data_IF_219559296852
#
_entry.id   IF_219559296852
#
_cell.length_a   1.000
_cell.length_b   1.000
_cell.length_c   1.000
_cell.angle_alpha   90.00
_cell.angle_beta   90.00
_cell.angle_gamma   90.00
#
_symmetry.space_group_name_H-M   'P 1'
#
loop_
_entity.id
_entity.type
_entity.pdbx_description
1 polymer ?
#
# COMPACT_ATOMS: atom_id res chain seq x y z
N UNK A 1 56.08 0.09 44.55
CA UNK A 1 55.63 0.27 43.77
C UNK A 1 54.48 0.02 44.97
N UNK A 2 53.03 0.99 44.71
CA UNK A 2 51.58 0.90 45.56
C UNK A 2 50.98 1.00 44.15
N UNK A 3 50.36 -0.08 43.98
CA UNK A 3 48.96 -0.59 43.11
C UNK A 3 47.70 0.04 43.86
N UNK A 4 47.37 1.26 43.01
CA UNK A 4 46.04 1.81 42.97
C UNK A 4 44.73 1.74 42.84
N UNK A 5 44.37 0.48 42.50
CA UNK A 5 43.07 -0.04 42.36
C UNK A 5 41.75 1.27 42.61
N UNK A 6 41.66 2.00 42.04
CA UNK A 6 40.52 2.72 41.98
C UNK A 6 39.15 1.90 42.08
N UNK A 7 38.35 2.21 43.25
CA UNK A 7 36.96 1.41 43.14
C UNK A 7 36.07 1.80 42.31
N UNK A 8 35.50 1.06 41.43
CA UNK A 8 34.77 1.50 40.42
C UNK A 8 33.34 1.61 41.22
N UNK A 9 32.53 2.97 41.11
CA UNK A 9 31.21 3.36 42.21
C UNK A 9 29.50 2.41 42.04
N UNK A 10 29.97 1.80 42.59
CA UNK A 10 28.44 0.62 42.52
C UNK A 10 27.54 1.54 41.85
N UNK A 11 26.67 2.94 42.21
CA UNK A 11 26.17 3.63 41.60
C UNK A 11 25.80 4.19 39.84
N UNK A 12 27.05 3.79 39.46
CA UNK A 12 27.55 3.82 37.99
C UNK A 12 26.88 2.39 37.36
N UNK A 13 27.26 1.52 37.60
CA UNK A 13 27.00 -0.12 37.36
C UNK A 13 25.52 -0.39 37.36
N UNK A 14 24.52 0.39 38.33
CA UNK A 14 23.20 0.28 38.53
C UNK A 14 22.11 0.93 37.06
N UNK A 15 23.22 2.38 36.92
CA UNK A 15 22.37 3.23 36.02
C UNK A 15 22.66 2.68 34.60
N UNK A 16 24.49 2.33 34.33
CA UNK A 16 23.61 1.76 33.07
C UNK A 16 23.30 0.27 32.79
N UNK A 17 23.11 -0.38 33.88
CA UNK A 17 22.18 -1.48 33.70
C UNK A 17 20.81 -1.44 33.20
N UNK A 18 20.47 0.13 33.92
CA UNK A 18 18.64 0.56 33.55
C UNK A 18 18.53 1.05 32.44
N UNK A 19 19.46 1.44 31.93
CA UNK A 19 19.94 2.18 30.52
C UNK A 19 19.53 1.06 29.60
N UNK A 20 20.64 -0.20 29.47
CA UNK A 20 20.44 -1.45 29.01
C UNK A 20 19.48 -2.01 28.77
N UNK A 21 18.63 -2.29 30.35
CA UNK A 21 17.40 -3.08 30.06
C UNK A 21 16.36 -2.49 29.48
N UNK A 22 16.01 -0.73 29.41
CA UNK A 22 15.39 0.08 28.84
C UNK A 22 15.78 -0.10 27.69
N UNK A 23 16.91 0.23 27.07
CA UNK A 23 17.48 -0.56 25.51
C UNK A 23 16.81 -1.63 24.71
N UNK A 24 17.18 -2.96 25.49
CA UNK A 24 16.48 -4.19 25.52
C UNK A 24 15.30 -4.67 25.10
N UNK A 25 14.79 -4.09 26.05
CA UNK A 25 12.61 -4.07 25.87
C UNK A 25 12.51 -2.78 24.82
N UNK A 26 12.66 -1.63 24.52
CA UNK A 26 12.77 -1.29 23.41
C UNK A 26 13.05 -1.98 22.07
N UNK A 27 14.02 -2.71 22.00
CA UNK A 27 14.64 -3.20 20.65
C UNK A 27 13.32 -4.06 20.98
N UNK A 28 12.90 -5.11 22.06
CA UNK A 28 12.26 -6.31 21.63
C UNK A 28 11.02 -5.98 21.43
N UNK A 29 10.20 -4.38 21.65
CA UNK A 29 9.03 -4.16 21.36
C UNK A 29 8.78 -3.60 19.99
N UNK A 30 10.24 -3.17 19.27
CA UNK A 30 10.39 -2.79 17.78
C UNK A 30 10.23 -4.07 16.81
N UNK A 31 10.90 -5.18 17.27
CA UNK A 31 11.17 -6.15 16.56
C UNK A 31 9.81 -6.91 16.65
N UNK A 32 9.34 -7.11 17.68
CA UNK A 32 7.49 -7.35 18.35
C UNK A 32 6.38 -7.05 16.94
N UNK A 33 6.60 -5.31 16.80
CA UNK A 33 5.75 -4.72 15.80
C UNK A 33 5.79 -5.47 14.88
N UNK A 34 7.12 -5.33 14.00
CA UNK A 34 7.24 -6.13 12.65
C UNK A 34 6.78 -7.32 12.38
N UNK A 35 7.16 -8.36 13.17
CA UNK A 35 7.03 -9.58 13.01
C UNK A 35 5.55 -9.80 13.09
N UNK A 36 4.65 -8.85 13.79
CA UNK A 36 3.10 -9.56 14.00
C UNK A 36 2.59 -8.28 12.93
N UNK A 37 2.99 -7.43 12.53
CA UNK A 37 2.62 -6.77 10.95
C UNK A 37 2.66 -7.81 9.93
N UNK A 38 3.97 -8.38 9.59
CA UNK A 38 4.45 -9.34 9.00
C UNK A 38 3.44 -10.43 8.99
N UNK A 39 3.25 -11.53 10.27
CA UNK A 39 2.27 -12.07 10.32
C UNK A 39 0.51 -12.47 10.28
N UNK A 40 0.54 -10.80 10.16
CA UNK A 40 -0.62 -10.51 9.63
C UNK A 40 -0.78 -10.63 8.20
N UNK A 41 -0.03 -9.84 7.30
CA UNK A 41 -0.17 -9.77 6.41
C UNK A 41 0.48 -11.37 5.47
N UNK A 42 1.51 -12.20 6.16
CA UNK A 42 0.84 -13.93 5.62
C UNK A 42 -0.11 -14.40 5.58
N UNK A 43 -0.92 -14.14 7.11
CA UNK A 43 -2.33 -14.96 7.66
C UNK A 43 -3.15 -14.21 6.67
N UNK A 44 -3.68 -13.08 7.23
CA UNK A 44 -4.29 -12.29 6.84
C UNK A 44 -4.46 -11.64 4.72
N UNK A 45 -3.30 -11.79 4.52
CA UNK A 45 -3.12 -11.04 3.16
C UNK A 45 -3.56 -9.56 3.21
N UNK A 46 -3.56 -8.77 2.67
CA UNK A 46 -3.61 -7.41 2.57
C UNK A 46 -4.86 -6.35 2.24
N UNK A 47 -6.21 -6.97 3.19
CA UNK A 47 -7.65 -6.87 3.28
C UNK A 47 -7.89 -5.79 4.39
N UNK A 48 -9.12 -5.39 4.48
CA UNK A 48 -9.25 -4.05 5.32
C UNK A 48 -9.28 -4.80 6.77
N UNK A 49 -9.01 -6.25 7.21
CA UNK A 49 -9.10 -6.62 8.84
C UNK A 49 -7.49 -6.78 9.02
N UNK A 50 -6.93 -6.67 8.02
CA UNK A 50 -5.10 -6.90 8.17
C UNK A 50 -4.92 -5.14 8.20
N UNK A 51 -5.03 -4.22 7.71
CA UNK A 51 -4.56 -3.31 7.68
C UNK A 51 -5.32 -2.81 9.09
N UNK A 52 -6.41 -3.17 9.45
CA UNK A 52 -7.13 -2.62 10.65
C UNK A 52 -6.22 -2.95 11.81
N UNK A 53 -5.41 -4.44 12.02
CA UNK A 53 -5.08 -5.38 12.51
C UNK A 53 -3.85 -4.40 13.04
N UNK A 54 -3.19 -4.37 11.90
CA UNK A 54 -1.70 -3.75 11.89
C UNK A 54 -1.58 -2.50 12.40
N UNK A 55 -2.98 -1.30 11.90
CA UNK A 55 -2.94 -0.26 13.03
C UNK A 55 -2.96 -0.11 14.28
N UNK A 56 -3.94 -1.05 14.69
CA UNK A 56 -4.06 -1.00 15.87
C UNK A 56 -2.82 -1.52 17.10
N UNK A 57 -1.74 -2.38 16.29
CA UNK A 57 -0.62 -2.74 16.48
C UNK A 57 0.24 -1.54 16.89
N UNK A 58 0.55 -0.72 15.52
CA UNK A 58 1.22 0.57 15.55
C UNK A 58 0.90 1.16 16.94
N UNK A 59 -0.48 1.83 16.90
CA UNK A 59 -1.29 2.78 17.91
C UNK A 59 -0.61 2.03 19.52
N UNK A 60 -0.82 0.34 19.77
CA UNK A 60 -0.33 0.16 20.86
C UNK A 60 0.98 0.06 20.87
N UNK A 61 1.38 0.23 20.34
CA UNK A 61 3.75 0.36 20.19
C UNK A 61 3.41 1.69 20.51
N UNK A 62 3.29 2.76 20.16
CA UNK A 62 3.10 4.05 20.73
C UNK A 62 2.55 4.25 21.85
N UNK A 63 1.67 3.51 22.64
CA UNK A 63 0.37 4.05 23.22
C UNK A 63 -0.17 5.27 22.77
N UNK A 64 -0.87 5.24 21.57
CA UNK A 64 -1.96 6.16 21.28
C UNK A 64 -2.95 5.27 20.69
N UNK A 65 -4.01 6.03 20.88
CA UNK A 65 -5.67 5.57 21.30
C UNK A 65 -6.15 6.04 19.36
N UNK A 66 -5.89 6.78 18.51
CA UNK A 66 -6.24 6.96 17.83
C UNK A 66 -5.45 6.81 16.17
N UNK A 67 -5.90 6.53 14.91
CA UNK A 67 -5.36 6.57 14.03
C UNK A 67 -5.99 5.73 12.68
N UNK A 68 -5.58 6.24 11.71
CA UNK A 68 -5.81 5.88 10.44
C UNK A 68 -4.51 5.30 9.49
N UNK A 69 -5.04 4.89 8.61
CA UNK A 69 -4.22 3.94 7.68
C UNK A 69 -5.06 4.82 6.04
N UNK A 70 -4.02 5.30 5.28
CA UNK A 70 -4.54 6.18 4.60
C UNK A 70 -3.53 5.64 3.00
N UNK A 71 -3.79 5.39 1.81
CA UNK A 71 -3.19 5.72 0.29
C UNK A 71 -3.47 6.62 -0.10
N UNK A 72 -3.01 6.72 -0.78
CA UNK A 72 -3.01 7.67 -2.34
C UNK A 72 -3.52 7.35 -3.67
N UNK A 73 -4.21 7.86 -4.22
CA UNK A 73 -5.15 7.44 -4.95
C UNK A 73 -5.12 8.81 -5.80
N UNK A 74 -5.76 9.17 -6.99
CA UNK A 74 -5.61 9.89 -8.53
C UNK A 74 -6.53 11.16 -7.68
N UNK A 75 -7.73 10.96 -6.74
CA UNK A 75 -8.67 11.51 -6.12
C UNK A 75 -8.60 12.61 -4.42
N UNK A 76 -7.09 12.02 -4.34
CA UNK A 76 -6.99 12.24 -2.41
C UNK A 76 -6.24 10.86 -1.76
N UNK A 77 -6.91 11.38 -0.75
CA UNK A 77 -6.07 10.16 0.50
C UNK A 77 -7.62 9.53 0.37
N UNK A 78 -7.20 7.73 0.31
CA UNK A 78 -8.65 6.64 0.88
C UNK A 78 -7.91 6.61 2.03
N UNK A 79 -8.85 6.37 2.74
CA UNK A 79 -9.52 5.88 4.33
C UNK A 79 -9.23 4.11 4.35
N UNK A 80 -8.73 3.66 4.69
CA UNK A 80 -8.36 2.02 4.53
C UNK A 80 -8.39 1.24 5.74
N UNK A 81 -7.94 2.01 6.83
CA UNK A 81 -7.94 1.44 8.53
C UNK A 81 -8.19 3.11 9.54
N UNK A 82 -9.44 2.59 10.11
CA UNK A 82 -8.95 3.90 11.46
C UNK A 82 -10.10 3.36 12.50
N UNK A 83 -8.79 3.71 13.50
CA UNK A 83 -9.57 3.64 14.69
C UNK A 83 -9.63 5.08 15.48
N UNK A 84 -10.85 4.95 16.71
CA UNK A 84 -10.96 6.03 17.38
C UNK A 84 -11.72 7.59 16.47
N UNK A 85 -12.57 9.02 16.91
CA UNK A 85 -13.09 9.24 16.99
C UNK A 85 -11.94 10.28 15.32
N UNK A 86 -12.00 9.42 14.36
CA UNK A 86 -11.10 9.41 13.55
C UNK A 86 -12.10 9.41 12.26
N UNK A 87 -11.71 9.88 10.95
CA UNK A 87 -12.48 9.82 9.41
C UNK A 87 -12.62 8.24 9.41
N UNK A 88 -13.84 7.96 8.82
CA UNK A 88 -14.30 6.29 8.73
C UNK A 88 -13.55 5.87 7.66
N UNK A 89 -13.50 4.41 7.65
CA UNK A 89 -12.76 3.33 6.57
C UNK A 89 -13.73 3.61 5.16
N UNK A 90 -12.98 4.45 3.93
CA UNK A 90 -13.84 4.36 2.65
C UNK A 90 -13.57 5.75 2.37
N UNK A 91 -13.75 6.59 3.69
CA UNK A 91 -13.92 8.43 3.34
C UNK A 91 -12.43 8.50 2.39
N UNK A 92 -13.03 10.01 1.90
CA UNK A 92 -11.71 10.83 1.33
C UNK A 92 -11.52 12.15 1.65
N UNK A 93 -9.47 11.98 1.66
CA UNK A 93 -9.69 13.54 2.25
C UNK A 93 -8.78 14.15 1.44
N UNK A 94 -8.64 15.65 1.28
CA UNK A 94 -8.05 16.23 0.44
C UNK A 94 -6.19 16.43 1.27
N UNK A 95 -5.20 16.29 0.22
CA UNK A 95 -3.98 16.12 0.53
C UNK A 95 -3.67 17.63 0.60
N UNK A 96 -3.85 18.02 2.13
CA UNK A 96 -3.88 19.26 2.23
C UNK A 96 -2.59 19.54 3.64
N UNK A 97 -2.21 20.52 3.56
CA UNK A 97 -1.39 20.89 5.03
C UNK A 97 -0.08 19.74 5.09
N UNK A 98 -0.44 19.65 6.97
CA UNK A 98 0.67 18.68 7.17
C UNK A 98 0.66 17.37 6.06
N UNK A 99 -0.81 16.86 6.11
CA UNK A 99 -0.95 15.45 4.96
C UNK A 99 0.12 15.66 3.85
N UNK A 100 -0.02 17.09 2.99
CA UNK A 100 0.37 17.31 1.52
C UNK A 100 1.97 17.30 2.15
N UNK A 101 2.46 17.64 3.10
CA UNK A 101 3.73 18.28 3.13
C UNK A 101 4.43 16.25 3.90
N UNK A 102 3.58 15.87 4.47
CA UNK A 102 4.16 14.29 4.81
C UNK A 102 4.32 13.40 3.68
N UNK A 103 3.46 13.55 2.38
CA UNK A 103 3.22 12.90 1.10
C UNK A 103 4.43 13.58 0.51
N UNK A 104 5.66 14.49 0.20
CA UNK A 104 6.55 14.74 -0.71
C UNK A 104 7.53 13.76 -0.71
N UNK A 105 8.14 14.04 -1.77
CA UNK A 105 9.52 13.18 -2.09
C UNK A 105 10.56 13.63 -0.99
N UNK A 106 10.64 12.10 -0.14
CA UNK A 106 11.57 12.12 0.82
C UNK A 106 11.44 12.76 2.34
N UNK A 107 10.00 13.19 1.98
CA UNK A 107 9.81 13.46 3.52
C UNK A 107 10.19 12.60 4.45
N UNK A 108 10.49 13.29 6.14
CA UNK A 108 10.77 12.61 6.88
C UNK A 108 9.26 12.23 7.80
N UNK A 109 8.86 11.32 8.56
CA UNK A 109 7.43 11.60 9.94
C UNK A 109 7.52 12.78 10.33
N UNK A 110 6.00 13.30 10.38
CA UNK A 110 6.22 14.79 10.81
C UNK A 110 5.33 14.57 12.11
N UNK A 111 6.29 15.32 12.95
CA UNK A 111 5.45 15.30 14.48
C UNK A 111 4.89 16.40 14.91
N UNK A 112 3.82 16.52 15.44
CA UNK A 112 3.19 17.80 15.54
C UNK A 112 2.46 17.68 16.78
N UNK A 113 2.09 18.67 18.06
CA UNK A 113 2.07 18.91 19.29
C UNK A 113 1.00 19.84 19.50
N UNK A 114 -0.10 19.39 20.31
CA UNK A 114 -1.32 20.77 20.35
C UNK A 114 -1.66 21.49 19.02
N UNK A 115 -2.23 20.85 18.31
CA UNK A 115 -2.40 21.07 16.95
C UNK A 115 -4.13 20.51 16.64
N UNK A 116 -5.05 21.35 15.94
CA UNK A 116 -6.31 20.92 15.60
C UNK A 116 -5.81 20.26 14.22
N UNK A 117 -6.19 19.03 14.46
CA UNK A 117 -6.58 17.37 13.16
C UNK A 117 -7.23 17.37 12.73
N UNK A 118 -7.23 17.96 11.00
CA UNK A 118 -8.15 17.67 9.96
C UNK A 118 -8.63 16.16 10.53
N UNK A 119 -7.60 15.42 10.88
CA UNK A 119 -8.01 13.64 10.78
C UNK A 119 -9.10 13.44 11.73
N UNK A 120 -9.45 14.18 12.60
CA UNK A 120 -10.69 14.13 13.85
C UNK A 120 -11.76 14.23 13.18
N UNK A 121 -12.81 13.52 13.46
CA UNK A 121 -14.17 14.21 13.36
C UNK A 121 -14.92 14.27 14.73
N UNK A 122 -16.21 15.31 14.50
CA UNK A 122 -16.53 15.73 15.45
C UNK A 122 -16.21 17.53 15.98
N UNK A 123 -16.64 17.85 17.13
CA UNK A 123 -16.78 19.38 17.48
C UNK A 123 -15.60 19.56 17.90
N UNK A 124 -14.81 18.42 18.57
CA UNK A 124 -13.48 18.81 19.22
C UNK A 124 -12.21 17.88 17.88
N UNK A 125 -11.68 19.00 17.57
CA UNK A 125 -10.27 17.98 16.87
C UNK A 125 -9.21 18.46 17.23
N UNK A 126 -8.84 19.24 18.59
CA UNK A 126 -7.93 19.22 18.99
C UNK A 126 -6.96 18.04 19.18
N UNK A 127 -5.41 17.56 19.22
CA UNK A 127 -4.85 16.78 19.79
C UNK A 127 -3.24 17.05 20.21
N UNK A 128 -3.39 16.66 21.12
CA UNK A 128 -1.79 16.28 21.71
C UNK A 128 -0.65 16.14 20.84
N UNK A 129 -0.90 15.16 20.39
CA UNK A 129 0.37 14.77 19.53
C UNK A 129 -0.49 14.07 18.56
N UNK A 130 0.35 14.47 16.49
CA UNK A 130 0.10 13.72 15.57
C UNK A 130 1.31 13.12 15.25
N UNK A 131 1.22 12.24 15.03
CA UNK A 131 2.49 11.47 14.03
C UNK A 131 2.10 10.69 12.72
N UNK A 132 2.41 11.72 11.66
CA UNK A 132 2.42 11.16 10.14
C UNK A 132 3.58 10.77 9.60
N UNK A 133 3.22 9.13 9.46
CA UNK A 133 4.54 8.44 8.97
C UNK A 133 4.45 8.29 7.49
N UNK A 134 5.24 8.39 5.82
CA UNK A 134 4.66 8.18 4.89
C UNK A 134 4.81 6.70 4.75
N UNK A 135 3.74 6.23 4.04
CA UNK A 135 3.66 4.74 3.45
C UNK A 135 4.93 4.90 1.94
N UNK A 136 6.10 4.18 2.13
CA UNK A 136 7.12 4.48 0.58
C UNK A 136 6.78 3.27 0.10
N UNK A 137 6.98 3.49 -1.61
CA UNK A 137 7.61 2.40 -2.17
C UNK A 137 8.15 3.34 -3.34
N UNK A 138 9.64 2.17 -3.80
CA UNK A 138 10.46 2.90 -4.44
C UNK A 138 10.27 4.45 -4.80
N UNK A 139 10.55 4.87 -3.38
CA UNK A 139 10.79 6.90 -3.70
C UNK A 139 9.75 7.24 -3.48
N UNK A 140 8.79 6.42 -3.91
CA UNK A 140 7.38 7.45 -3.75
C UNK A 140 6.61 7.33 -2.49
N UNK A 141 5.81 8.69 -2.58
CA UNK A 141 4.73 8.68 -1.66
C UNK A 141 3.50 7.37 -1.70
N UNK A 142 3.37 6.50 -1.13
CA UNK A 142 2.07 5.36 -1.49
C UNK A 142 0.96 5.60 -0.51
N UNK A 143 1.01 6.52 0.61
CA UNK A 143 0.07 6.52 1.65
C UNK A 143 1.00 7.28 3.23
N UNK A 144 -0.22 7.05 4.31
CA UNK A 144 0.45 7.72 5.24
C UNK A 144 -0.46 6.60 6.93
N UNK A 145 0.67 6.62 7.44
CA UNK A 145 0.19 6.40 8.69
C UNK A 145 0.03 7.18 9.63
N UNK A 146 -1.33 7.30 9.92
CA UNK A 146 -1.34 8.64 11.17
C UNK A 146 -1.96 8.20 12.21
N UNK A 147 -0.94 8.78 13.03
CA UNK A 147 -1.32 8.11 15.18
C UNK A 147 -1.42 9.21 15.47
N UNK A 148 -2.35 9.40 16.10
CA UNK A 148 -2.96 10.56 17.76
C UNK A 148 -3.21 10.53 18.83
N UNK A 149 -3.04 11.00 20.08
CA UNK A 149 -4.10 10.95 20.90
C UNK A 149 -4.27 12.12 21.11
N UNK A 150 -5.73 12.16 21.52
CA UNK A 150 -5.91 13.70 22.09
C UNK A 150 -5.56 14.26 23.25
N UNK A 151 -4.93 13.50 24.63
CA UNK A 151 -4.53 14.03 25.63
C UNK A 151 -2.75 14.28 25.05
N UNK A 152 -1.82 15.46 25.41
CA UNK A 152 -0.51 15.47 25.22
C UNK A 152 0.25 14.26 25.94
N UNK A 153 0.74 14.23 24.83
CA UNK A 153 1.69 12.37 24.72
C UNK A 153 3.42 13.08 24.01
N UNK A 154 4.03 12.03 25.05
CA UNK A 154 5.80 12.02 24.56
C UNK A 154 5.81 11.61 23.23
N UNK A 155 6.53 12.89 22.73
CA UNK A 155 7.03 12.26 21.13
C UNK A 155 8.16 10.78 20.64
N UNK A 156 7.54 9.74 19.99
CA UNK A 156 8.06 8.85 19.63
C UNK A 156 9.73 9.01 19.22
N UNK A 157 10.96 8.39 20.14
CA UNK A 157 11.92 8.81 19.29
C UNK A 157 12.39 8.32 18.29
N UNK A 158 13.99 8.61 17.71
CA UNK A 158 14.02 8.48 16.25
C UNK A 158 14.45 6.97 16.07
N UNK A 159 14.69 5.51 17.03
CA UNK A 159 14.39 4.26 17.15
C UNK A 159 12.95 4.15 16.22
N UNK A 160 12.02 4.58 17.06
CA UNK A 160 10.79 4.20 16.95
C UNK A 160 10.23 4.61 15.89
N UNK A 161 10.73 6.07 15.33
CA UNK A 161 10.17 6.66 13.73
C UNK A 161 10.84 5.90 12.82
N UNK A 162 11.93 4.98 13.09
CA UNK A 162 12.57 4.08 11.61
C UNK A 162 12.09 2.80 11.88
N UNK A 163 11.81 2.30 12.91
CA UNK A 163 10.73 1.25 12.55
C UNK A 163 9.51 1.23 12.23
N UNK A 164 8.56 2.48 12.25
CA UNK A 164 7.86 2.99 11.86
C UNK A 164 7.62 3.50 10.16
N UNK A 165 8.55 4.02 9.75
CA UNK A 165 9.11 3.89 8.12
C UNK A 165 9.37 2.63 7.52
N UNK A 166 9.99 1.59 8.30
CA UNK A 166 10.36 0.27 7.75
C UNK A 166 8.82 -0.20 7.93
N UNK A 167 7.68 -0.49 9.16
CA UNK A 167 6.79 -0.68 8.79
C UNK A 167 6.01 -0.19 7.39
N UNK A 168 6.03 1.29 7.15
CA UNK A 168 5.45 2.06 5.99
C UNK A 168 5.75 1.06 4.96
N UNK A 169 6.77 1.27 4.61
CA UNK A 169 7.50 0.29 3.75
C UNK A 169 7.05 -0.91 3.14
N UNK A 170 6.71 -2.00 4.35
CA UNK A 170 6.23 -3.30 4.36
C UNK A 170 5.04 -3.02 3.64
N UNK A 171 3.75 -1.85 4.73
CA UNK A 171 2.54 -1.77 4.01
C UNK A 171 2.40 -1.26 2.45
N UNK A 172 3.39 -0.15 2.13
CA UNK A 172 3.26 0.08 1.03
C UNK A 172 3.47 -0.98 -0.11
N UNK A 173 4.43 -1.97 0.21
CA UNK A 173 4.96 -3.07 -0.49
C UNK A 173 3.70 -4.09 -0.89
N UNK A 174 3.12 -4.15 0.22
CA UNK A 174 1.98 -5.18 0.58
C UNK A 174 0.98 -4.36 -0.48
N UNK A 175 0.37 -3.04 -0.01
CA UNK A 175 -0.84 -2.62 -1.24
C UNK A 175 -0.36 -2.91 -2.43
N UNK A 176 0.90 -2.21 -2.97
CA UNK A 176 1.15 -2.40 -4.32
C UNK A 176 0.83 -3.58 -4.73
N UNK A 177 1.77 -4.68 -4.11
CA UNK A 177 1.46 -6.31 -4.58
C UNK A 177 0.33 -6.27 -4.53
N UNK A 178 -0.92 -6.00 -4.07
CA UNK A 178 -2.47 -6.23 -3.94
C UNK A 178 -3.16 -5.66 -5.18
N UNK A 179 -2.51 -4.13 -5.15
CA UNK A 179 -3.29 -3.76 -6.70
C UNK A 179 -2.53 -4.12 -7.43
N UNK A 180 -1.23 -4.72 -8.39
CA UNK A 180 -0.96 -5.42 -9.15
C UNK A 180 -1.89 -6.31 -9.41
N UNK A 181 -2.75 -6.85 -10.63
CA UNK A 181 -3.22 -8.08 -10.78
C UNK A 181 -2.53 -9.23 -10.45
N UNK A 182 -2.61 -10.29 -9.55
CA UNK A 182 -2.06 -11.34 -9.16
C UNK A 182 -2.02 -11.88 -11.04
N UNK A 183 -1.38 -12.65 -11.30
CA UNK A 183 -0.88 -13.04 -12.83
C UNK A 183 -2.76 -14.39 -13.00
N UNK A 184 -2.55 -14.83 -11.79
CA UNK A 184 -3.60 -15.34 -11.90
C UNK A 184 -5.12 -14.69 -11.24
N UNK A 185 -5.22 -13.55 -11.01
CA UNK A 185 -6.59 -12.56 -10.91
C UNK A 185 -6.38 -12.03 -12.37
N UNK A 186 -5.80 -11.71 -12.33
CA UNK A 186 -5.92 -11.31 -13.89
C UNK A 186 -5.81 -12.17 -14.71
N UNK A 187 -5.42 -13.56 -15.36
CA UNK A 187 -5.49 -14.59 -16.37
C UNK A 187 -7.20 -14.94 -16.38
N UNK A 188 -7.99 -15.05 -14.37
CA UNK A 188 -9.10 -15.32 -14.76
C UNK A 188 -10.31 -14.15 -15.08
N UNK A 189 -9.80 -13.11 -14.79
CA UNK A 189 -10.55 -11.45 -15.05
C UNK A 189 -10.46 -11.91 -16.85
N UNK A 190 -9.55 -11.91 -17.24
CA UNK A 190 -9.36 -11.65 -18.34
C UNK A 190 -10.02 -13.14 -19.59
N UNK A 191 -9.81 -14.22 -18.87
CA UNK A 191 -10.41 -15.48 -19.20
C UNK A 191 -12.16 -15.58 -19.17
N UNK A 192 -12.53 -14.65 -17.76
CA UNK A 192 -13.99 -14.00 -18.17
C UNK A 192 -14.17 -13.12 -19.56
N UNK A 193 -13.43 -12.35 -19.84
CA UNK A 193 -13.42 -11.55 -21.12
C UNK A 193 -13.68 -12.25 -22.40
N UNK A 194 -12.16 -13.45 -22.08
CA UNK A 194 -12.43 -14.06 -24.09
C UNK A 194 -13.69 -14.89 -23.87
N UNK A 195 -14.15 -15.20 -22.74
CA UNK A 195 -15.64 -16.31 -22.99
C UNK A 195 -17.05 -15.14 -23.26
N UNK A 196 -16.46 -13.96 -23.49
CA UNK A 196 -17.28 -13.40 -24.12
C UNK A 196 -17.41 -13.18 -25.41
N UNK A 197 -16.38 -13.65 -26.02
CA UNK A 197 -16.49 -13.67 -27.65
C UNK A 197 -16.73 -15.13 -28.20
N UNK A 198 -17.75 -14.30 -29.08
CA UNK A 198 -18.46 -15.53 -30.05
C UNK A 198 -16.86 -16.24 -30.84
N UNK A 199 -17.30 -17.82 -31.07
CA UNK A 199 -16.76 -18.52 -32.19
C UNK A 199 -15.77 -18.14 -33.16
N UNK A 200 -16.70 -17.35 -33.68
CA UNK A 200 -16.35 -16.24 -34.73
C UNK A 200 -15.16 -14.52 -34.24
N UNK A 201 -15.79 -14.71 -33.63
CA UNK A 201 -14.46 -13.24 -33.02
C UNK A 201 -13.34 -14.12 -32.30
N UNK A 202 -13.16 -14.88 -31.86
CA UNK A 202 -12.38 -15.97 -31.42
C UNK A 202 -11.19 -16.32 -32.31
N UNK A 203 -11.68 -16.94 -32.98
CA UNK A 203 -10.84 -17.02 -34.37
C UNK A 203 -10.67 -15.93 -35.11
N UNK A 204 -10.86 -14.84 -35.00
CA UNK A 204 -10.34 -13.59 -35.82
C UNK A 204 -9.32 -13.10 -35.03
N UNK A 205 -9.56 -13.35 -33.50
CA UNK A 205 -8.58 -13.01 -32.37
C UNK A 205 -7.28 -13.86 -32.32
N UNK A 206 -7.64 -14.71 -32.72
CA UNK A 206 -6.47 -15.48 -32.24
C UNK A 206 -5.56 -15.78 -34.10
N UNK A 207 -5.98 -14.49 -34.94
CA UNK A 207 -5.23 -14.39 -35.73
C UNK A 207 -5.00 -13.13 -36.06
N UNK A 208 -4.96 -12.30 -34.81
CA UNK A 208 -3.89 -11.14 -34.93
C UNK A 208 -2.79 -10.55 -34.48
N UNK A 209 -1.89 -12.09 -33.92
CA UNK A 209 -0.55 -12.10 -33.50
C UNK A 209 0.07 -12.21 -34.63
N UNK A 210 -0.06 -12.72 -35.81
CA UNK A 210 0.29 -13.01 -36.78
C UNK A 210 0.52 -11.92 -37.97
N UNK A 211 -0.19 -11.11 -37.55
CA UNK A 211 0.05 -9.23 -38.38
C UNK A 211 -0.76 -9.62 -39.71
N UNK A 212 -1.68 -10.62 -39.75
CA UNK A 212 -2.40 -10.63 -41.19
C UNK A 212 -3.22 -9.59 -41.59
N UNK A 213 -2.84 -9.01 -42.69
CA UNK A 213 -4.27 -8.33 -43.00
C UNK A 213 -5.38 -8.82 -42.78
N UNK A 214 -6.81 -7.47 -42.90
CA UNK A 214 -8.21 -8.14 -42.96
C UNK A 214 -8.64 -9.08 -44.47
N UNK A 215 -7.71 -8.55 -45.09
CA UNK A 215 -7.91 -9.46 -46.32
C UNK A 215 -7.41 -10.98 -46.30
N UNK A 216 -6.06 -11.28 -45.98
CA UNK A 216 -5.56 -12.83 -45.45
C UNK A 216 -6.64 -13.30 -44.76
N UNK A 217 -7.08 -12.51 -43.14
CA UNK A 217 -8.03 -13.39 -42.90
C UNK A 217 -8.91 -13.59 -43.38
N UNK A 218 -9.21 -12.63 -43.87
CA UNK A 218 -10.99 -12.81 -44.72
C UNK A 218 -10.88 -14.28 -45.60
N UNK A 219 -9.92 -14.43 -46.11
CA UNK A 219 -9.02 -15.40 -47.15
C UNK A 219 -9.31 -16.92 -46.50
N UNK A 220 -8.32 -16.74 -45.43
CA UNK A 220 -8.14 -17.98 -44.43
C UNK A 220 -9.61 -18.29 -43.46
N UNK A 221 -10.52 -17.25 -43.42
CA UNK A 221 -11.99 -17.22 -42.64
C UNK A 221 -12.98 -17.92 -43.79
N UNK A 222 -12.87 -17.71 -44.89
CA UNK A 222 -13.76 -17.84 -46.20
C UNK A 222 -15.19 -16.69 -45.62
N UNK A 223 -14.74 -15.32 -45.23
CA UNK A 223 -15.77 -14.39 -45.25
C UNK A 223 -15.19 -12.93 -46.10
N UNK A 224 -16.14 -11.77 -46.21
CA UNK A 224 -15.02 -10.52 -46.39
C UNK A 224 -14.65 -9.96 -45.56
N UNK A 225 -13.61 -9.20 -46.16
CA UNK A 225 -13.02 -8.33 -45.66
C UNK A 225 -13.31 -7.35 -44.55
N UNK A 226 -14.86 -6.78 -44.90
CA UNK A 226 -15.53 -5.91 -44.16
C UNK A 226 -16.36 -6.65 -43.29
N UNK A 227 -16.62 -8.01 -43.55
CA UNK A 227 -17.06 -8.80 -41.83
C UNK A 227 -15.54 -9.02 -41.25
N UNK A 228 -14.23 -9.10 -41.37
CA UNK A 228 -13.11 -9.24 -40.50
C UNK A 228 -12.83 -8.06 -39.62
N UNK A 229 -13.65 -6.65 -40.33
CA UNK A 229 -12.88 -5.68 -40.16
C UNK A 229 -14.07 -5.30 -38.77
N UNK A 230 -15.47 -5.92 -38.99
CA UNK A 230 -16.54 -5.89 -37.85
C UNK A 230 -16.38 -6.70 -37.25
N UNK A 231 -15.96 -7.69 -37.19
CA UNK A 231 -15.55 -8.43 -35.81
C UNK A 231 -14.25 -8.24 -35.08
N UNK A 232 -13.36 -7.19 -35.68
CA UNK A 232 -12.05 -6.89 -34.91
C UNK A 232 -12.73 -5.78 -33.96
N UNK A 233 -13.43 -4.93 -34.51
CA UNK A 233 -13.99 -3.69 -33.79
C UNK A 233 -15.31 -4.25 -32.36
N UNK A 234 -15.75 -5.19 -32.36
CA UNK A 234 -16.53 -5.81 -31.56
C UNK A 234 -15.60 -6.44 -30.47
N UNK A 235 -14.26 -7.46 -30.97
CA UNK A 235 -13.65 -7.62 -30.29
C UNK A 235 -12.79 -6.67 -29.21
N UNK A 236 -12.38 -5.47 -30.39
CA UNK A 236 -11.70 -4.29 -29.52
C UNK A 236 -12.74 -3.76 -28.08
N UNK A 237 -14.36 -3.53 -28.78
CA UNK A 237 -14.92 -2.95 -28.03
C UNK A 237 -15.15 -4.25 -26.35
N UNK A 238 -15.40 -5.32 -26.69
CA UNK A 238 -15.94 -6.71 -25.66
C UNK A 238 -14.55 -6.72 -24.81
N UNK A 239 -13.68 -6.24 -25.22
CA UNK A 239 -12.31 -6.25 -24.65
C UNK A 239 -11.82 -5.19 -23.71
N UNK A 240 -12.62 -4.26 -24.20
CA UNK A 240 -12.16 -3.27 -23.81
C UNK A 240 -10.72 -2.17 -23.91
N UNK A 241 -10.44 -3.36 -25.47
CA UNK A 241 -8.82 -2.23 -26.11
C UNK A 241 -8.70 -0.86 -27.01
N UNK A 242 -7.98 -0.54 -26.90
CA UNK A 242 -8.16 0.45 -27.92
C UNK A 242 -7.43 0.23 -29.71
N UNK A 243 -6.67 -0.67 -29.41
CA UNK A 243 -6.02 -0.65 -31.01
C UNK A 243 -6.10 -2.20 -31.39
N UNK A 244 -5.79 -2.11 -32.55
CA UNK A 244 -5.37 -3.70 -32.65
C UNK A 244 -3.94 -4.58 -32.39
N UNK A 245 -3.12 -3.15 -32.26
CA UNK A 245 -1.79 -3.92 -31.46
C UNK A 245 -1.84 -4.67 -30.16
N UNK A 246 -2.59 -3.61 -29.53
CA UNK A 246 -3.35 -4.07 -28.02
C UNK A 246 -3.96 -5.45 -28.08
N UNK A 247 -4.54 -5.47 -29.38
CA UNK A 247 -5.32 -6.96 -29.23
C UNK A 247 -4.17 -8.29 -29.47
N UNK A 248 -3.51 -7.97 -30.81
CA UNK A 248 -2.65 -8.59 -30.99
C UNK A 248 -1.76 -9.19 -29.57
N UNK A 249 -0.76 -8.29 -28.99
CA UNK A 249 0.15 -8.29 -27.60
C UNK A 249 -1.50 -9.33 -26.59
N UNK A 250 -1.95 -8.94 -26.63
CA UNK A 250 -3.27 -9.48 -25.35
C UNK A 250 -3.62 -11.02 -26.26
N UNK A 251 -3.52 -11.53 -27.16
CA UNK A 251 -3.89 -12.84 -27.44
C UNK A 251 -2.63 -13.69 -27.61
N UNK A 252 -1.32 -12.59 -27.78
CA UNK A 252 -0.17 -13.72 -26.95
C UNK A 252 0.10 -14.04 -26.22
N UNK A 253 -0.58 -13.31 -25.17
CA UNK A 253 -0.23 -13.32 -23.18
C UNK A 253 -1.32 -14.95 -23.21
N UNK A 254 -2.77 -15.42 -24.17
CA UNK A 254 -3.32 -16.01 -23.74
C UNK A 254 -3.02 -17.34 -24.93
N UNK A 255 -1.51 -17.51 -25.24
CA UNK A 255 -1.25 -18.39 -26.04
C UNK A 255 -1.95 -18.51 -27.17
N UNK A 256 -2.26 -17.50 -28.05
CA UNK A 256 -2.54 -17.35 -29.39
C UNK A 256 -1.49 -17.17 -29.98
N UNK A 257 -0.52 -17.57 -30.77
CA UNK A 257 0.95 -16.89 -31.13
C UNK A 257 1.93 -17.62 -31.92
N UNK A 258 1.30 -19.01 -31.33
CA UNK A 258 1.97 -20.32 -31.74
C UNK A 258 2.02 -20.87 -32.96
#
# INVERSE_FOLDING_TARGET
MTDTTTPTSPHGNARSARVRYRHNEGSAARLRLLTAAAEVLAEEGHGEAAMQSILGKALSFLSLEEGLLLHVHTDGLHVVASQGPVAPVGARLPATGALHEALQENALPLIQQDIHSRLRVGRDKTVGLEVLVPLRFHGRSAGLLAMMSARPAAPPNADDLSVLQVLGTILATAHQAASKPTVRAAATASAAKLKQLTSRELQVFAMMPRGLTNAAMAEELGIAAGTVKVHIERILHKLDLRDRTQAAVYAVDYGFGG
#
